data_IF_700464541505
#
_entry.id   IF_700464541505
#
_cell.length_a   1.000
_cell.length_b   1.000
_cell.length_c   1.000
_cell.angle_alpha   90.00
_cell.angle_beta   90.00
_cell.angle_gamma   90.00
#
_symmetry.space_group_name_H-M   'P 1'
#
loop_
_entity.id
_entity.type
_entity.pdbx_description
1 polymer ?
#
# COMPACT_ATOMS: atom_id res chain seq x y z
N UNK A 1 30.77 -18.44 15.65
CA UNK A 1 30.62 -18.67 13.96
C UNK A 1 28.62 -19.54 14.26
N UNK A 2 28.69 -20.51 15.12
CA UNK A 2 27.60 -21.22 15.03
C UNK A 2 26.18 -20.12 16.28
N UNK A 3 26.82 -19.31 16.81
CA UNK A 3 25.92 -18.33 17.97
C UNK A 3 25.58 -17.17 16.79
N UNK A 4 25.82 -16.19 15.78
CA UNK A 4 25.17 -15.97 15.04
C UNK A 4 24.12 -16.19 13.45
N UNK A 5 24.25 -17.70 13.81
CA UNK A 5 23.92 -18.83 12.91
C UNK A 5 22.29 -18.73 13.43
N UNK A 6 22.96 -19.58 14.65
CA UNK A 6 21.15 -19.67 15.70
C UNK A 6 20.15 -18.14 15.62
N UNK A 7 21.12 -17.13 16.13
CA UNK A 7 20.35 -16.14 16.33
C UNK A 7 19.54 -15.52 15.04
N UNK A 8 20.14 -15.67 13.47
CA UNK A 8 19.90 -15.34 12.30
C UNK A 8 18.69 -16.02 11.97
N UNK A 9 18.66 -17.51 12.44
CA UNK A 9 17.28 -18.34 12.48
C UNK A 9 16.25 -18.33 13.52
N UNK A 10 16.74 -17.84 14.57
CA UNK A 10 15.78 -17.91 15.41
C UNK A 10 14.24 -16.35 14.94
N UNK A 11 15.29 -15.07 14.73
CA UNK A 11 14.98 -13.76 14.13
C UNK A 11 14.14 -14.24 12.88
N UNK A 12 14.83 -14.67 12.26
CA UNK A 12 13.72 -15.12 10.63
C UNK A 12 12.69 -16.23 11.21
N UNK A 13 12.52 -16.83 12.13
CA UNK A 13 11.75 -17.86 12.48
C UNK A 13 10.24 -16.98 13.16
N UNK A 14 11.21 -15.86 14.12
CA UNK A 14 10.19 -14.59 15.08
C UNK A 14 8.99 -13.45 13.81
N UNK A 15 10.54 -13.01 13.02
CA UNK A 15 9.36 -12.55 11.55
C UNK A 15 8.81 -12.84 10.74
N UNK A 16 8.83 -14.22 10.60
CA UNK A 16 8.27 -15.13 9.75
C UNK A 16 7.02 -15.35 10.18
N UNK A 17 6.56 -15.63 11.89
CA UNK A 17 5.79 -15.60 12.68
C UNK A 17 5.05 -13.85 12.86
N UNK A 18 5.29 -13.17 12.54
CA UNK A 18 4.76 -11.83 12.62
C UNK A 18 5.10 -11.04 11.17
N UNK A 19 4.34 -11.50 10.20
CA UNK A 19 4.07 -11.36 8.76
C UNK A 19 3.61 -9.88 8.79
N UNK A 20 2.48 -9.45 9.43
CA UNK A 20 1.92 -8.29 10.06
C UNK A 20 3.06 -7.21 10.48
N UNK A 21 3.89 -7.30 10.85
CA UNK A 21 4.63 -6.22 11.43
C UNK A 21 5.54 -5.55 10.28
N UNK A 22 5.82 -6.43 9.46
CA UNK A 22 6.39 -6.62 8.19
C UNK A 22 5.41 -4.99 7.46
N UNK A 23 4.74 -5.06 7.24
CA UNK A 23 3.80 -4.14 6.70
C UNK A 23 3.17 -2.97 7.48
N UNK A 24 3.21 -3.14 8.40
CA UNK A 24 2.53 -1.97 9.40
C UNK A 24 2.98 -0.55 9.29
N UNK A 25 4.20 -0.41 8.84
CA UNK A 25 4.41 1.14 8.20
C UNK A 25 3.53 1.51 7.74
N UNK A 26 3.60 0.75 5.81
CA UNK A 26 2.88 1.19 5.21
C UNK A 26 1.04 1.14 5.44
N UNK A 27 0.60 0.01 5.90
CA UNK A 27 -1.02 0.40 6.40
C UNK A 27 -1.30 0.86 7.71
N UNK A 28 -0.77 1.53 8.00
CA UNK A 28 -0.67 2.42 9.54
C UNK A 28 -0.68 3.79 8.90
N UNK A 29 0.15 4.35 8.01
CA UNK A 29 0.23 5.55 7.21
C UNK A 29 -0.80 5.19 6.19
N UNK A 30 -1.20 4.56 5.48
CA UNK A 30 -2.23 4.02 4.84
C UNK A 30 -3.44 4.18 5.28
N UNK A 31 -3.68 4.04 6.18
CA UNK A 31 -5.37 3.98 6.99
C UNK A 31 -4.70 5.45 7.64
N UNK A 32 -3.98 6.69 8.56
CA UNK A 32 -3.88 7.76 8.67
C UNK A 32 -4.58 8.50 7.51
N UNK A 33 -3.21 8.64 6.29
CA UNK A 33 -3.96 9.02 4.76
C UNK A 33 -5.19 8.88 4.77
N UNK A 34 -5.94 7.78 4.41
CA UNK A 34 -7.44 7.36 4.04
C UNK A 34 -8.13 8.49 4.82
N UNK A 35 -8.00 8.54 6.39
CA UNK A 35 -8.87 9.24 7.07
C UNK A 35 -8.58 10.59 6.86
N UNK A 36 -7.87 11.13 6.35
CA UNK A 36 -7.43 12.84 6.24
C UNK A 36 -7.84 12.70 4.49
N UNK A 37 -7.86 12.05 3.89
CA UNK A 37 -8.21 11.48 2.35
C UNK A 37 -10.40 12.16 2.60
N UNK A 38 -10.61 11.65 3.54
CA UNK A 38 -12.03 11.53 3.64
C UNK A 38 -12.63 12.91 4.20
N UNK A 39 -11.29 13.03 5.53
CA UNK A 39 -12.25 14.51 5.99
C UNK A 39 -11.57 15.80 5.32
N UNK A 40 -10.67 15.82 4.16
CA UNK A 40 -10.07 17.23 4.11
C UNK A 40 -9.36 16.93 2.44
N UNK A 41 -9.84 15.74 2.22
CA UNK A 41 -10.05 15.34 0.23
C UNK A 41 -8.26 15.77 -0.18
N UNK A 42 -7.58 15.52 1.20
CA UNK A 42 -5.86 16.10 0.62
C UNK A 42 -5.40 15.06 1.25
N UNK A 43 -4.26 14.43 0.79
CA UNK A 43 -3.10 13.63 1.15
C UNK A 43 -2.06 14.65 1.57
N UNK A 44 -1.93 14.04 2.46
CA UNK A 44 -0.62 15.12 3.32
C UNK A 44 1.31 14.46 2.88
N UNK A 45 1.55 14.74 1.85
CA UNK A 45 2.80 14.49 1.41
C UNK A 45 3.88 13.63 2.07
N UNK A 46 3.94 14.60 2.78
CA UNK A 46 4.91 14.57 3.88
C UNK A 46 4.73 13.31 4.75
N UNK A 47 3.50 12.99 4.74
CA UNK A 47 3.33 11.29 5.86
C UNK A 47 3.28 10.29 4.88
N UNK A 48 3.24 10.26 3.52
CA UNK A 48 3.49 9.45 2.64
C UNK A 48 4.81 9.29 2.56
N UNK A 49 5.82 10.41 2.45
CA UNK A 49 7.19 10.19 2.38
C UNK A 49 7.63 9.69 3.68
N UNK A 50 7.32 9.84 4.64
CA UNK A 50 8.05 9.15 6.22
C UNK A 50 7.36 7.54 6.23
N UNK A 51 6.26 7.37 5.65
CA UNK A 51 5.57 5.98 5.37
C UNK A 51 6.29 5.24 4.49
N UNK A 52 6.24 5.81 3.13
CA UNK A 52 7.43 5.05 2.16
C UNK A 52 9.12 4.50 2.70
N UNK A 53 9.84 5.93 3.70
CA UNK A 53 10.88 5.35 3.96
C UNK A 53 11.21 4.31 5.02
N UNK A 54 9.86 4.27 5.85
CA UNK A 54 9.86 3.17 7.00
C UNK A 54 9.62 2.00 6.44
N UNK A 55 8.78 1.97 5.49
CA UNK A 55 8.21 0.72 4.51
C UNK A 55 9.87 -0.22 4.00
N UNK A 56 10.56 1.22 3.28
CA UNK A 56 11.60 0.82 3.11
C UNK A 56 13.02 0.22 3.89
N UNK A 57 12.90 1.00 4.86
CA UNK A 57 14.04 0.32 6.13
C UNK A 57 13.97 -0.81 6.63
N UNK A 58 12.17 -1.42 6.64
CA UNK A 58 11.95 -2.62 7.16
C UNK A 58 11.96 -3.52 6.12
N UNK A 59 11.70 -3.62 4.85
CA UNK A 59 11.58 -4.27 3.27
C UNK A 59 13.40 -4.82 3.47
N UNK A 60 14.03 -3.62 3.93
CA UNK A 60 15.54 -3.84 3.57
C UNK A 60 16.20 -4.33 5.33
N UNK A 61 15.63 -4.56 5.85
CA UNK A 61 16.17 -5.10 7.22
C UNK A 61 15.56 -6.66 6.94
N UNK A 62 14.44 -6.83 6.70
CA UNK A 62 13.57 -8.36 6.43
C UNK A 62 14.77 -8.64 5.27
N UNK A 63 15.01 -8.30 4.05
CA UNK A 63 15.77 -8.56 2.87
C UNK A 63 17.37 -9.36 3.63
N UNK A 64 18.14 -8.18 4.38
CA UNK A 64 19.09 -8.78 5.09
C UNK A 64 18.75 -9.77 6.22
N UNK A 65 17.97 -9.77 7.02
CA UNK A 65 17.74 -11.21 7.88
C UNK A 65 17.73 -12.66 7.13
N UNK A 66 17.30 -12.35 5.74
CA UNK A 66 17.16 -13.78 5.00
C UNK A 66 18.19 -13.69 3.92
N UNK A 67 18.94 -12.55 3.71
CA UNK A 67 20.34 -12.89 3.35
C UNK A 67 19.58 -12.59 1.53
N UNK A 68 18.52 -12.25 1.07
CA UNK A 68 17.94 -12.15 0.42
C UNK A 68 17.52 -10.87 -0.04
N UNK A 69 18.56 -9.76 -0.38
CA UNK A 69 18.38 -8.52 -1.05
C UNK A 69 17.33 -7.85 -2.34
N UNK A 70 17.23 -9.49 -2.94
CA UNK A 70 15.94 -9.41 -4.34
C UNK A 70 14.80 -9.25 -3.67
N UNK A 71 14.44 -9.41 -2.40
CA UNK A 71 13.01 -8.96 -1.96
C UNK A 71 12.88 -7.62 -1.74
N UNK A 72 13.71 -7.15 -1.07
CA UNK A 72 13.94 -5.38 -0.76
C UNK A 72 13.90 -4.99 -2.46
N UNK A 73 14.39 -5.27 -3.54
CA UNK A 73 14.77 -4.77 -4.64
C UNK A 73 13.04 -5.16 -5.33
N UNK A 74 12.43 -6.38 -5.22
CA UNK A 74 11.42 -7.23 -6.03
C UNK A 74 10.24 -6.27 -5.35
N UNK A 75 10.22 -5.61 -3.89
CA UNK A 75 9.33 -4.99 -3.43
C UNK A 75 9.61 -3.19 -3.77
N UNK A 76 10.62 -2.66 -4.35
CA UNK A 76 10.43 -1.34 -5.05
C UNK A 76 10.42 -1.60 -6.32
N UNK A 77 10.69 -2.37 -7.05
CA UNK A 77 9.77 -2.83 -8.92
C UNK A 77 8.59 -2.97 -8.53
N UNK A 78 7.67 -3.66 -7.91
CA UNK A 78 6.34 -3.74 -8.01
C UNK A 78 5.61 -2.65 -7.54
N UNK A 79 6.25 -1.80 -6.71
CA UNK A 79 5.70 -1.02 -5.92
C UNK A 79 5.82 0.90 -7.05
N UNK A 80 6.85 0.53 -7.67
CA UNK A 80 7.58 1.69 -8.78
C UNK A 80 6.23 1.35 -9.76
N UNK A 81 6.25 -0.16 -10.33
CA UNK A 81 5.34 -0.29 -11.86
C UNK A 81 3.89 -0.18 -11.28
N UNK A 82 3.18 -0.08 -9.89
CA UNK A 82 1.98 0.19 -9.50
C UNK A 82 1.72 1.46 -9.59
N UNK A 83 2.80 2.50 -9.06
CA UNK A 83 2.52 3.54 -9.00
C UNK A 83 2.64 4.24 -10.58
N UNK A 84 3.59 3.85 -11.32
CA UNK A 84 3.18 3.99 -13.03
C UNK A 84 2.21 3.93 -13.55
N UNK A 85 1.45 3.12 -13.10
CA UNK A 85 0.34 2.44 -13.46
C UNK A 85 -1.05 2.94 -13.16
N UNK A 86 -1.10 3.28 -12.06
CA UNK A 86 -1.51 4.38 -11.42
C UNK A 86 -1.51 5.73 -11.99
N UNK A 87 -0.36 6.18 -12.24
CA UNK A 87 0.04 7.25 -12.69
C UNK A 87 -0.63 7.60 -14.00
N UNK A 88 -0.80 6.65 -14.91
CA UNK A 88 -1.13 6.45 -16.46
C UNK A 88 -2.40 6.48 -16.10
N UNK A 89 -3.22 6.03 -15.17
CA UNK A 89 -4.75 5.55 -15.19
C UNK A 89 -5.01 7.40 -15.03
N UNK A 90 -4.66 8.04 -14.05
CA UNK A 90 -4.38 9.29 -13.64
C UNK A 90 -4.45 10.45 -14.81
N UNK A 91 -3.71 10.26 -15.71
CA UNK A 91 -3.40 10.55 -16.87
C UNK A 91 -4.19 10.43 -18.05
N UNK A 92 -4.56 9.40 -17.70
CA UNK A 92 -5.69 9.07 -19.23
C UNK A 92 -7.25 9.62 -18.95
N UNK A 93 -7.72 9.67 -17.56
CA UNK A 93 -8.91 10.57 -17.18
C UNK A 93 -8.20 11.54 -16.16
N UNK A 94 -8.06 12.50 -16.33
CA UNK A 94 -7.67 13.74 -15.75
C UNK A 94 -8.67 14.21 -14.63
N UNK A 95 -8.81 13.99 -13.63
CA UNK A 95 -9.86 14.57 -12.39
C UNK A 95 -10.42 13.77 -12.14
N UNK A 96 -10.60 12.05 -11.91
CA UNK A 96 -10.87 11.25 -11.65
C UNK A 96 -10.15 10.50 -10.51
N UNK A 97 -9.00 10.43 -10.62
CA UNK A 97 -7.47 10.24 -9.88
C UNK A 97 -6.68 11.48 -9.61
N UNK A 98 -6.30 11.51 -8.23
CA UNK A 98 -5.36 12.84 -7.87
C UNK A 98 -3.70 11.98 -8.19
N UNK A 99 -2.79 12.63 -8.03
CA UNK A 99 -1.35 12.36 -7.37
C UNK A 99 -1.16 11.87 -6.32
N UNK A 100 -2.25 11.96 -5.61
CA UNK A 100 -2.15 11.39 -4.08
C UNK A 100 -2.47 9.90 -4.22
N UNK A 101 -3.24 9.49 -5.00
CA UNK A 101 -3.72 8.27 -5.24
C UNK A 101 -2.18 7.42 -5.80
N UNK A 102 -1.63 8.26 -6.62
CA UNK A 102 -0.08 7.83 -7.00
C UNK A 102 0.26 7.01 -5.76
N UNK A 103 0.95 8.56 -5.09
CA UNK A 103 1.68 8.28 -4.15
C UNK A 103 1.42 7.49 -2.88
N UNK A 104 -0.41 7.19 -2.68
CA UNK A 104 -0.63 5.67 -1.80
C UNK A 104 -0.38 4.41 -2.41
N UNK A 105 -0.43 4.54 -3.64
CA UNK A 105 -0.41 3.27 -4.12
C UNK A 105 1.27 2.72 -3.94
N UNK A 106 2.27 3.68 -4.29
CA UNK A 106 3.45 3.39 -4.20
C UNK A 106 3.80 3.06 -2.58
N UNK A 107 3.02 3.68 -1.38
CA UNK A 107 3.24 3.39 -0.10
C UNK A 107 2.72 2.14 0.31
N UNK A 108 1.41 1.33 -0.45
CA UNK A 108 0.81 0.41 -0.14
C UNK A 108 1.63 -0.92 -1.17
N UNK A 109 2.36 -0.48 -1.82
CA UNK A 109 2.57 -1.42 -3.11
C UNK A 109 4.23 -1.54 -2.72
N UNK A 110 4.93 -1.14 -1.44
CA UNK A 110 5.95 -1.66 -0.66
C UNK A 110 5.59 -2.94 0.01
N UNK A 111 4.44 -2.24 0.49
CA UNK A 111 4.43 -3.63 1.38
C UNK A 111 4.19 -4.77 0.69
N UNK A 112 3.10 -4.55 -0.10
CA UNK A 112 2.47 -5.80 -0.47
C UNK A 112 3.16 -6.30 -2.07
N UNK A 113 4.20 -5.81 -2.24
CA UNK A 113 5.59 -5.76 -3.19
C UNK A 113 6.18 -7.02 -2.70
N UNK A 114 6.30 -6.88 -1.36
CA UNK A 114 7.67 -7.86 -1.11
C UNK A 114 7.13 -9.33 -0.81
N UNK A 115 5.78 -9.85 -1.22
CA UNK A 115 5.12 -10.91 -1.15
C UNK A 115 5.44 -11.50 -2.68
N UNK A 116 5.66 -10.87 -3.36
CA UNK A 116 5.85 -11.04 -4.87
C UNK A 116 4.40 -10.72 -6.03
N UNK A 117 4.57 -11.57 -7.16
CA UNK A 117 3.77 -10.83 -8.14
C UNK A 117 2.14 -11.35 -7.97
N UNK A 118 2.21 -12.70 -7.81
CA UNK A 118 0.17 -13.05 -6.92
C UNK A 118 -0.35 -11.89 -5.86
N UNK A 119 0.37 -11.75 -4.89
CA UNK A 119 -0.50 -10.82 -4.09
C UNK A 119 -0.21 -9.24 -4.95
N UNK A 120 0.48 -8.83 -5.60
CA UNK A 120 0.33 -7.76 -6.20
C UNK A 120 -0.77 -7.36 -7.14
N UNK A 121 -1.12 -8.83 -7.94
CA UNK A 121 -1.75 -8.67 -9.34
C UNK A 121 -3.38 -9.06 -8.50
N UNK A 122 -3.27 -9.72 -7.54
CA UNK A 122 -4.48 -9.99 -6.59
C UNK A 122 -5.40 -8.69 -5.25
N UNK A 123 -4.25 -8.12 -5.29
CA UNK A 123 -4.46 -6.45 -4.91
C UNK A 123 -5.24 -5.50 -5.98
N UNK A 124 -4.40 -5.34 -7.30
CA UNK A 124 -4.97 -4.63 -8.62
C UNK A 124 -6.00 -5.11 -9.20
N UNK A 125 -7.02 -6.09 -8.67
CA UNK A 125 -7.92 -6.87 -8.97
C UNK A 125 -8.93 -6.56 -7.51
N UNK A 126 -8.20 -6.30 -6.47
CA UNK A 126 -9.33 -6.03 -5.55
C UNK A 126 -9.46 -4.76 -5.89
N UNK A 127 -8.70 -3.59 -5.80
CA UNK A 127 -8.51 -2.21 -6.17
C UNK A 127 -9.64 -1.82 -7.29
N UNK A 128 -10.20 -2.77 -8.20
CA UNK A 128 -10.62 -2.78 -9.12
C UNK A 128 -12.25 -2.72 -8.76
N UNK A 129 -12.02 -3.80 -7.90
CA UNK A 129 -14.05 -4.28 -7.27
C UNK A 129 -13.92 -3.57 -6.64
N UNK A 130 -12.92 -3.43 -5.50
CA UNK A 130 -13.61 -2.36 -4.44
C UNK A 130 -13.64 -0.79 -4.91
N UNK A 131 -12.76 -0.19 -5.87
CA UNK A 131 -13.00 1.14 -6.56
C UNK A 131 -14.45 0.96 -7.01
N UNK A 132 -14.74 0.43 -8.21
CA UNK A 132 -16.24 0.30 -8.36
C UNK A 132 -17.22 0.51 -7.86
N UNK A 133 -17.34 -0.58 -6.77
CA UNK A 133 -18.23 -0.36 -5.42
C UNK A 133 -18.41 1.15 -4.82
N UNK A 134 -16.88 1.35 -4.69
CA UNK A 134 -16.74 2.72 -4.05
C UNK A 134 -17.17 3.99 -4.46
N UNK A 135 -16.87 4.09 -6.00
CA UNK A 135 -17.41 4.84 -6.78
C UNK A 135 -18.95 4.81 -6.63
N UNK A 136 -19.43 3.92 -7.08
CA UNK A 136 -21.18 3.96 -7.05
C UNK A 136 -21.88 3.82 -5.81
N UNK A 137 -21.36 4.22 -4.31
CA UNK A 137 -21.77 4.03 -3.19
C UNK A 137 -21.29 5.51 -3.05
N UNK A 138 -20.56 6.28 -3.45
CA UNK A 138 -20.36 7.76 -2.65
C UNK A 138 -21.27 8.82 -3.98
N UNK A 139 -21.33 8.38 -5.12
CA UNK A 139 -21.94 9.12 -5.86
C UNK A 139 -23.24 9.25 -5.58
N UNK A 140 -23.90 8.32 -4.40
CA UNK A 140 -25.20 8.28 -4.28
C UNK A 140 -25.09 9.10 -2.28
N UNK A 141 -24.10 8.99 -1.66
CA UNK A 141 -23.88 9.23 -0.48
C UNK A 141 -22.93 10.46 -0.21
N UNK A 142 -22.63 11.32 -0.95
CA UNK A 142 -21.68 12.43 -1.16
C UNK A 142 -22.26 12.96 -0.07
N UNK A 143 -21.55 13.26 1.29
CA UNK A 143 -21.70 13.87 2.10
C UNK A 143 -21.24 15.27 1.89
N UNK A 144 -20.54 15.62 1.28
CA UNK A 144 -19.68 17.06 0.67
C UNK A 144 -20.26 17.57 -0.42
N UNK A 145 -21.51 17.20 -0.90
CA UNK A 145 -22.02 17.29 -2.25
C UNK A 145 -22.33 19.26 -2.30
N UNK A 146 -22.61 19.71 -1.36
CA UNK A 146 -22.66 21.17 -1.35
C UNK A 146 -20.97 22.05 -1.28
N UNK A 147 -20.07 21.35 -0.81
CA UNK A 147 -18.79 21.93 -1.20
C UNK A 147 -17.84 22.32 -1.89
N UNK A 148 -16.74 23.05 -2.43
CA UNK A 148 -16.09 23.32 -3.44
C UNK A 148 -15.49 22.20 -3.73
N UNK A 149 -15.37 20.71 -3.03
CA UNK A 149 -14.84 19.21 -3.24
C UNK A 149 -16.02 18.57 -4.31
N UNK A 150 -17.71 19.02 -4.13
CA UNK A 150 -18.34 18.23 -4.62
C UNK A 150 -17.93 17.58 -5.88
N UNK A 151 -18.33 15.90 -6.08
CA UNK A 151 -17.94 14.71 -6.73
C UNK A 151 -16.70 14.57 -7.08
N UNK A 152 -15.82 14.70 -6.01
CA UNK A 152 -14.52 14.26 -5.95
C UNK A 152 -13.90 12.56 -4.99
N UNK A 153 -14.26 12.16 -5.50
CA UNK A 153 -14.04 10.55 -4.65
C UNK A 153 -12.79 10.35 -3.84
N UNK A 154 -12.91 10.02 -3.06
CA UNK A 154 -11.20 10.00 -2.12
C UNK A 154 -11.02 8.16 -2.02
N UNK A 155 -10.37 8.07 -3.61
CA UNK A 155 -9.62 6.70 -3.34
C UNK A 155 -8.43 6.11 -3.10
N UNK A 156 -8.08 6.50 -1.84
CA UNK A 156 -6.77 6.21 -1.13
C UNK A 156 -7.28 5.06 -0.61
N UNK A 157 -8.41 5.06 0.72
CA UNK A 157 -9.15 4.33 1.58
C UNK A 157 -9.31 2.94 0.79
N UNK A 158 -9.69 2.69 -0.70
CA UNK A 158 -9.84 1.72 -1.80
C UNK A 158 -8.33 1.05 -1.69
N UNK A 159 -7.53 1.71 -1.91
CA UNK A 159 -6.40 1.45 -2.12
C UNK A 159 -5.42 0.43 -1.04
N UNK A 160 -5.67 1.34 0.11
CA UNK A 160 -5.28 0.55 1.51
C UNK A 160 -6.05 -0.34 1.90
N UNK A 161 -7.44 -0.58 1.67
CA UNK A 161 -8.02 -1.70 2.41
C UNK A 161 -7.99 -2.76 1.27
N UNK A 162 -8.17 -2.42 0.08
CA UNK A 162 -7.74 -3.98 -0.85
C UNK A 162 -6.02 -3.72 -0.78
N UNK A 163 -4.99 -3.73 -0.38
CA UNK A 163 -3.90 -4.17 0.37
C UNK A 163 -3.95 -4.50 1.25
N UNK A 164 -4.84 -4.31 2.63
CA UNK A 164 -4.69 -5.15 3.58
C UNK A 164 -5.41 -6.25 3.18
N UNK A 165 -6.21 -6.26 2.49
CA UNK A 165 -6.85 -8.04 1.94
C UNK A 165 -5.82 -8.77 1.98
N UNK A 166 -5.19 -8.31 0.73
CA UNK A 166 -3.99 -9.31 -0.25
C UNK A 166 -2.98 -10.01 0.65
N UNK A 167 -2.65 -8.39 1.56
CA UNK A 167 -1.30 -9.38 2.14
C UNK A 167 -2.49 -10.27 4.02
N UNK A 168 -3.50 -10.28 4.11
CA UNK A 168 -4.28 -11.14 4.49
C UNK A 168 -4.47 -12.46 4.02
N UNK A 169 -5.19 -12.08 2.16
CA UNK A 169 -4.92 -13.83 1.96
C UNK A 169 -3.66 -14.17 1.36
N UNK A 170 -2.42 -13.54 1.57
CA UNK A 170 -1.27 -14.33 1.38
C UNK A 170 -0.96 -14.58 2.64
N UNK A 171 -1.36 -14.13 4.03
CA UNK A 171 -1.06 -15.02 5.22
C UNK A 171 -2.30 -16.57 5.33
N UNK A 172 -2.75 -16.51 4.35
CA UNK A 172 -4.25 -17.50 4.51
C UNK A 172 -3.68 -19.41 3.69
N UNK A 173 -3.10 -18.95 3.05
CA UNK A 173 -2.65 -19.81 1.58
C UNK A 173 -1.41 -20.07 1.93
#
# INVERSE_FOLDING_TARGET
MPTLLFCQIRFVDYLNGMWYMICLPSLLCGMAVSVEDIRTRRIPRMWIAVGCLAQVIVDITYALSVNSLFLALQALLFAALSAVLQCALALIKPGALGFGDVTTTLLIGLAVGMFGLFPVVFWWFAISVLGLLWLAIWTRFDPQKHTRFAGKTPFAPTIVVAGAISIAMHALC
#
